data_IF_716319411587
#
_entry.id   IF_716319411587
#
_cell.length_a   1.000
_cell.length_b   1.000
_cell.length_c   1.000
_cell.angle_alpha   90.00
_cell.angle_beta   90.00
_cell.angle_gamma   90.00
#
_symmetry.space_group_name_H-M   'P 1'
#
loop_
_entity.id
_entity.type
_entity.pdbx_description
1 polymer ?
#
# COMPACT_ATOMS: atom_id res chain seq x y z
N UNK A 1 43.76 -21.89 3.42
CA UNK A 1 42.77 -20.84 3.71
C UNK A 1 41.91 -22.02 4.23
N UNK A 2 41.40 -21.88 5.76
CA UNK A 2 40.30 -22.83 5.73
C UNK A 2 38.50 -21.87 5.62
N UNK A 3 38.26 -22.12 4.67
CA UNK A 3 36.93 -21.99 4.33
C UNK A 3 35.89 -21.82 5.48
N UNK A 4 35.66 -20.92 6.50
CA UNK A 4 34.31 -20.90 7.04
C UNK A 4 33.46 -21.60 6.99
N UNK A 5 32.61 -21.36 8.66
CA UNK A 5 32.01 -22.72 8.41
C UNK A 5 30.51 -21.97 7.74
N UNK A 6 30.12 -23.02 6.11
CA UNK A 6 29.20 -22.92 5.34
C UNK A 6 27.86 -22.27 5.82
N UNK A 7 27.47 -20.98 5.30
CA UNK A 7 25.62 -20.35 5.69
C UNK A 7 24.88 -21.21 5.61
N UNK A 8 23.43 -21.16 5.90
CA UNK A 8 22.49 -22.19 5.79
C UNK A 8 21.74 -21.38 4.91
N UNK A 9 21.16 -21.96 4.08
CA UNK A 9 20.21 -21.94 3.37
C UNK A 9 19.05 -20.65 3.59
N UNK A 10 18.68 -20.81 4.69
CA UNK A 10 17.46 -19.90 5.41
C UNK A 10 18.71 -18.40 5.70
N UNK A 11 20.13 -18.27 5.98
CA UNK A 11 20.96 -17.67 5.90
C UNK A 11 21.27 -16.91 4.66
N UNK A 12 20.98 -17.50 3.73
CA UNK A 12 21.33 -17.19 2.27
C UNK A 12 20.19 -16.57 1.60
N UNK A 13 18.88 -17.25 1.88
CA UNK A 13 17.39 -16.39 1.79
C UNK A 13 17.46 -15.15 2.60
N UNK A 14 17.65 -13.98 2.08
CA UNK A 14 17.72 -12.84 2.74
C UNK A 14 15.99 -12.36 2.83
N UNK A 15 15.29 -12.34 3.94
CA UNK A 15 13.65 -12.30 4.14
C UNK A 15 13.64 -10.32 4.37
N UNK A 16 12.59 -10.31 3.46
CA UNK A 16 12.24 -8.57 3.79
C UNK A 16 10.97 -8.69 4.26
N UNK A 17 10.80 -7.38 4.72
CA UNK A 17 9.27 -6.99 4.93
C UNK A 17 8.23 -7.03 4.30
N UNK A 18 8.46 -7.04 3.05
CA UNK A 18 7.39 -7.30 2.39
C UNK A 18 7.39 -9.17 1.16
N UNK A 19 8.73 -9.92 1.80
CA UNK A 19 8.83 -11.37 1.16
C UNK A 19 9.58 -11.96 2.48
N UNK A 20 8.40 -12.82 2.84
CA UNK A 20 8.61 -13.54 4.05
C UNK A 20 9.61 -14.58 3.81
N UNK A 21 10.15 -15.67 4.72
CA UNK A 21 11.27 -16.75 4.47
C UNK A 21 10.26 -17.85 3.95
N UNK A 22 10.23 -18.25 2.99
CA UNK A 22 9.30 -19.49 2.77
C UNK A 22 9.19 -20.70 4.08
N UNK A 23 8.42 -21.44 4.57
CA UNK A 23 8.13 -22.25 5.31
C UNK A 23 8.85 -23.90 5.33
N UNK A 24 9.93 -24.12 3.64
CA UNK A 24 10.75 -24.98 3.70
C UNK A 24 12.40 -24.47 3.88
N UNK A 25 12.47 -23.46 4.28
CA UNK A 25 13.34 -22.49 4.36
C UNK A 25 13.43 -22.20 5.80
N UNK A 26 12.90 -22.36 6.48
CA UNK A 26 12.72 -21.74 7.82
C UNK A 26 13.25 -23.22 8.35
N UNK A 27 13.91 -22.77 9.86
CA UNK A 27 14.69 -23.98 10.21
C UNK A 27 13.55 -24.38 11.32
N UNK A 28 12.87 -23.61 11.84
CA UNK A 28 11.67 -23.45 12.93
C UNK A 28 10.29 -25.04 12.55
N UNK A 29 10.54 -24.79 11.26
CA UNK A 29 9.53 -25.81 10.64
C UNK A 29 9.56 -27.23 10.92
N UNK A 30 11.12 -27.59 11.06
CA UNK A 30 11.26 -29.11 11.08
C UNK A 30 11.90 -29.37 12.69
N UNK A 31 11.66 -28.51 13.59
CA UNK A 31 11.53 -28.71 15.08
C UNK A 31 10.53 -29.74 15.37
N UNK A 32 10.79 -30.64 16.01
CA UNK A 32 9.77 -32.11 16.27
C UNK A 32 9.92 -31.89 18.24
N UNK A 33 9.95 -30.89 18.62
CA UNK A 33 9.70 -30.61 20.10
C UNK A 33 8.39 -31.22 20.38
N UNK A 34 8.51 -31.49 21.72
CA UNK A 34 7.03 -32.16 22.01
C UNK A 34 5.86 -30.82 22.57
N UNK A 35 6.46 -29.85 23.02
CA UNK A 35 5.92 -28.67 22.89
C UNK A 35 5.60 -28.34 22.07
N UNK A 36 6.09 -28.17 20.81
CA UNK A 36 5.52 -27.73 19.41
C UNK A 36 4.62 -28.51 18.82
N UNK A 37 4.30 -29.80 19.19
CA UNK A 37 3.69 -30.58 18.95
C UNK A 37 2.38 -30.54 19.48
N UNK A 38 2.04 -30.07 20.87
CA UNK A 38 1.12 -29.76 21.51
C UNK A 38 0.99 -28.44 21.15
N UNK A 39 1.26 -27.23 20.82
CA UNK A 39 0.86 -26.15 20.20
C UNK A 39 0.02 -26.42 19.10
N UNK A 40 0.63 -27.06 18.41
CA UNK A 40 0.16 -27.22 17.12
C UNK A 40 -1.20 -28.18 17.01
N UNK A 41 -1.27 -28.88 18.23
CA UNK A 41 -2.53 -29.71 18.16
C UNK A 41 -3.59 -28.95 18.72
N UNK A 42 -3.28 -28.20 19.75
CA UNK A 42 -4.58 -27.27 20.19
C UNK A 42 -4.72 -25.89 19.56
N UNK A 43 -3.81 -25.82 18.22
CA UNK A 43 -3.94 -24.59 16.69
C UNK A 43 -5.34 -25.58 16.19
N UNK A 44 -4.81 -26.79 16.07
CA UNK A 44 -5.61 -27.81 15.16
C UNK A 44 -7.12 -28.19 15.99
N UNK A 45 -6.97 -28.20 16.87
CA UNK A 45 -8.52 -28.46 17.61
C UNK A 45 -9.15 -27.11 17.66
N UNK A 46 -8.50 -25.80 17.73
CA UNK A 46 -9.46 -24.90 17.23
C UNK A 46 -9.54 -24.80 16.63
N UNK A 47 -8.86 -24.92 14.89
CA UNK A 47 -9.28 -24.54 13.89
C UNK A 47 -10.24 -25.61 13.33
N UNK A 48 -10.55 -27.07 13.82
CA UNK A 48 -11.24 -27.86 13.80
C UNK A 48 -12.73 -27.57 14.50
N UNK A 49 -12.51 -27.02 15.56
CA UNK A 49 -14.06 -26.58 16.31
C UNK A 49 -14.62 -25.48 15.69
N UNK A 50 -13.99 -24.66 14.80
CA UNK A 50 -14.48 -23.49 14.57
C UNK A 50 -15.43 -23.83 12.69
N UNK A 51 -14.26 -24.70 12.33
CA UNK A 51 -14.79 -24.99 10.61
C UNK A 51 -15.78 -25.94 11.21
N UNK A 52 -16.12 -26.68 12.10
CA UNK A 52 -17.11 -27.63 12.55
C UNK A 52 -18.44 -27.04 12.97
N UNK A 53 -18.36 -25.43 13.97
CA UNK A 53 -19.18 -24.68 14.05
C UNK A 53 -20.26 -23.69 12.65
N UNK A 54 -18.93 -23.45 11.47
CA UNK A 54 -19.68 -23.30 10.17
C UNK A 54 -20.14 -24.05 9.13
N UNK A 55 -19.54 -25.16 9.59
CA UNK A 55 -20.25 -26.28 8.82
C UNK A 55 -21.53 -26.27 8.89
N UNK A 56 -22.03 -26.45 10.24
CA UNK A 56 -23.15 -26.59 10.97
C UNK A 56 -23.97 -25.57 10.42
N UNK A 57 -23.85 -24.68 10.19
CA UNK A 57 -24.15 -23.45 10.20
C UNK A 57 -24.76 -23.16 8.62
N UNK A 58 -23.84 -23.72 7.63
CA UNK A 58 -24.37 -23.56 6.16
C UNK A 58 -24.69 -25.43 6.02
N UNK A 59 -24.51 -26.04 6.41
CA UNK A 59 -25.44 -27.17 5.93
C UNK A 59 -27.01 -27.29 6.57
N UNK A 60 -27.42 -26.20 7.02
CA UNK A 60 -28.33 -26.20 8.14
C UNK A 60 -29.62 -26.03 6.70
N UNK A 61 -30.55 -26.68 6.96
CA UNK A 61 -31.64 -27.06 5.67
C UNK A 61 -32.61 -25.52 5.95
N UNK A 62 -32.64 -24.56 6.36
CA UNK A 62 -32.80 -23.22 6.43
C UNK A 62 -31.89 -21.70 6.42
N UNK A 63 -30.68 -21.97 5.94
CA UNK A 63 -29.69 -21.25 6.80
C UNK A 63 -30.13 -19.64 6.97
N UNK A 64 -29.15 -18.86 7.88
CA UNK A 64 -29.78 -17.77 8.29
C UNK A 64 -29.42 -16.82 6.59
N UNK A 65 -29.82 -15.62 6.04
CA UNK A 65 -29.54 -14.75 5.11
C UNK A 65 -27.87 -14.55 4.82
N UNK A 66 -26.99 -14.28 6.02
CA UNK A 66 -25.82 -13.84 6.31
C UNK A 66 -25.14 -14.80 7.78
N UNK A 67 -24.42 -15.57 7.78
CA UNK A 67 -23.56 -15.92 9.01
C UNK A 67 -22.91 -15.44 9.10
N UNK A 68 -23.10 -15.06 10.81
CA UNK A 68 -22.17 -13.49 11.04
C UNK A 68 -21.05 -14.34 11.76
N UNK A 69 -19.57 -14.08 11.53
CA UNK A 69 -18.42 -14.17 12.06
C UNK A 69 -18.12 -13.23 12.47
N UNK A 70 -18.24 -13.75 14.37
CA UNK A 70 -17.54 -12.86 15.24
C UNK A 70 -16.08 -12.45 14.73
N UNK A 71 -15.36 -13.38 14.08
CA UNK A 71 -13.95 -12.56 13.82
C UNK A 71 -14.06 -11.27 13.24
N UNK A 72 -14.50 -11.47 12.06
CA UNK A 72 -14.52 -10.33 11.45
C UNK A 72 -15.54 -8.90 12.11
N UNK A 73 -16.28 -9.13 12.56
CA UNK A 73 -17.43 -8.07 13.52
C UNK A 73 -16.12 -7.42 14.54
N UNK A 74 -15.10 -8.32 15.32
CA UNK A 74 -14.33 -7.99 16.34
C UNK A 74 -13.01 -6.85 15.45
N UNK A 75 -12.75 -7.21 14.42
CA UNK A 75 -11.45 -7.15 13.50
C UNK A 75 -12.22 -5.13 13.18
N UNK A 76 -13.52 -5.46 12.65
CA UNK A 76 -13.96 -4.37 11.92
C UNK A 76 -13.92 -3.07 13.25
N UNK A 77 -14.96 -3.63 14.74
CA UNK A 77 -14.60 -2.61 15.69
C UNK A 77 -13.53 -2.59 16.23
N UNK A 78 -12.62 -2.82 16.33
CA UNK A 78 -10.94 -3.01 16.65
C UNK A 78 -10.69 -1.86 15.48
N UNK A 79 -11.01 -1.56 14.15
CA UNK A 79 -10.51 -0.20 13.38
C UNK A 79 -11.64 0.62 13.14
N UNK A 80 -12.88 0.69 13.49
CA UNK A 80 -13.44 1.87 14.06
C UNK A 80 -13.62 2.30 15.14
N UNK A 81 -14.20 1.22 16.20
CA UNK A 81 -14.46 2.16 17.47
C UNK A 81 -13.44 1.76 18.63
N UNK A 82 -12.30 1.21 18.50
CA UNK A 82 -11.44 0.68 19.67
C UNK A 82 -10.04 1.67 19.26
N UNK A 83 -10.37 2.71 18.11
CA UNK A 83 -8.71 3.61 18.16
C UNK A 83 -9.23 4.47 19.04
N UNK A 84 -9.55 5.28 19.40
CA UNK A 84 -9.91 6.59 20.68
C UNK A 84 -9.80 6.21 21.60
N UNK A 85 -10.38 4.91 22.59
CA UNK A 85 -10.24 4.73 23.75
C UNK A 85 -9.12 4.09 24.05
N UNK A 86 -8.04 3.48 23.04
CA UNK A 86 -6.97 3.35 23.55
C UNK A 86 -5.62 4.47 23.05
N UNK A 87 -5.58 5.60 22.76
CA UNK A 87 -5.18 6.60 21.96
C UNK A 87 -4.65 7.11 23.08
N UNK A 88 -3.05 6.91 23.57
CA UNK A 88 -2.38 7.97 23.98
C UNK A 88 -1.80 9.30 23.83
N UNK A 89 -1.96 10.22 24.42
CA UNK A 89 -1.17 11.64 23.85
C UNK A 89 0.37 11.26 24.00
N UNK A 90 1.07 11.09 23.55
CA UNK A 90 2.60 10.69 23.79
C UNK A 90 2.92 11.48 22.83
N UNK A 91 4.31 12.11 23.39
CA UNK A 91 5.69 12.75 22.80
C UNK A 91 5.68 12.24 21.27
N UNK A 92 5.80 11.10 20.91
CA UNK A 92 6.02 10.33 19.33
C UNK A 92 4.89 10.03 18.60
N UNK A 93 3.73 9.83 19.34
CA UNK A 93 2.16 10.01 18.64
C UNK A 93 1.95 11.29 18.14
N UNK A 94 2.20 12.60 19.36
CA UNK A 94 1.73 13.84 18.28
C UNK A 94 2.58 14.93 17.95
N UNK A 95 4.24 14.23 17.35
CA UNK A 95 5.05 14.49 16.60
C UNK A 95 4.65 13.79 15.00
N UNK A 96 4.40 12.47 15.33
CA UNK A 96 4.07 11.91 14.03
C UNK A 96 2.82 12.57 13.58
N UNK A 97 1.68 12.82 14.19
CA UNK A 97 0.74 13.60 13.93
C UNK A 97 0.40 14.87 13.23
N UNK A 98 1.71 15.31 14.03
CA UNK A 98 1.94 16.70 13.56
C UNK A 98 2.64 17.26 12.05
N UNK A 99 3.45 16.08 12.38
CA UNK A 99 4.34 16.53 10.92
C UNK A 99 3.80 15.77 9.82
N UNK A 100 2.24 14.73 9.47
CA UNK A 100 2.05 13.96 8.50
C UNK A 100 0.30 14.97 8.44
N UNK A 101 0.08 15.99 9.77
CA UNK A 101 -0.80 16.65 9.02
C UNK A 101 -0.27 18.18 8.91
N UNK A 102 0.59 18.61 9.32
CA UNK A 102 0.86 20.02 9.01
C UNK A 102 2.06 20.05 7.59
N UNK A 103 2.26 19.14 7.96
CA UNK A 103 3.45 18.86 6.79
C UNK A 103 3.06 18.66 5.62
N UNK A 104 2.14 18.24 4.93
CA UNK A 104 1.52 18.39 3.60
C UNK A 104 1.14 19.50 3.26
N UNK A 105 0.55 20.45 4.55
CA UNK A 105 -0.24 21.29 4.03
C UNK A 105 0.84 22.70 4.01
N UNK A 106 1.75 22.91 4.61
CA UNK A 106 2.48 23.54 4.45
C UNK A 106 3.67 23.57 3.15
N UNK A 107 3.93 22.12 3.12
CA UNK A 107 4.40 21.75 1.63
C UNK A 107 3.57 22.57 0.23
N UNK A 108 2.54 22.20 0.03
CA UNK A 108 1.42 22.58 -0.85
C UNK A 108 1.39 24.28 -0.94
N UNK A 109 1.17 24.64 0.21
CA UNK A 109 1.44 26.43 0.17
C UNK A 109 2.66 26.80 -0.05
N UNK A 110 3.80 26.18 0.08
CA UNK A 110 4.88 26.99 -0.33
C UNK A 110 5.18 26.63 -1.99
N UNK A 111 4.73 25.19 -2.16
CA UNK A 111 4.27 25.22 -3.75
C UNK A 111 3.66 25.66 -4.78
N UNK A 112 3.08 26.36 -4.31
CA UNK A 112 1.31 27.16 -4.89
C UNK A 112 2.13 28.57 -5.01
N UNK A 113 2.61 28.70 -3.62
CA UNK A 113 3.72 30.29 -3.48
C UNK A 113 4.52 30.02 -4.54
N UNK A 114 5.39 29.62 -5.10
CA UNK A 114 6.34 29.64 -5.52
C UNK A 114 6.17 29.71 -6.96
N UNK A 115 4.99 28.77 -7.93
CA UNK A 115 4.24 28.75 -9.18
C UNK A 115 3.34 30.06 -9.21
N UNK A 116 2.90 30.35 -8.18
CA UNK A 116 2.37 32.04 -8.02
C UNK A 116 3.29 33.00 -8.73
N UNK A 117 4.14 33.34 -7.95
CA UNK A 117 4.92 34.17 -7.43
C UNK A 117 6.21 34.51 -8.84
N UNK A 118 6.30 33.09 -9.62
CA UNK A 118 6.95 33.02 -10.89
C UNK A 118 5.93 33.62 -12.07
N UNK A 119 4.83 33.05 -11.93
CA UNK A 119 3.75 33.39 -13.06
C UNK A 119 3.31 34.86 -13.11
N UNK A 120 3.56 35.63 -11.84
CA UNK A 120 3.19 37.13 -11.09
C UNK A 120 4.44 37.69 -11.85
N UNK A 121 5.58 37.25 -12.02
CA UNK A 121 7.04 37.84 -12.56
C UNK A 121 6.38 37.54 -13.86
N UNK A 122 6.44 36.52 -14.65
CA UNK A 122 6.48 37.00 -16.20
C UNK A 122 5.15 37.31 -16.88
N UNK A 123 3.76 37.65 -15.80
CA UNK A 123 3.01 38.30 -16.24
C UNK A 123 3.76 40.14 -16.85
N UNK A 124 4.42 40.56 -15.18
CA UNK A 124 5.07 41.82 -15.30
C UNK A 124 6.15 41.99 -16.21
N UNK A 125 6.86 40.90 -16.86
CA UNK A 125 7.32 41.60 -17.69
C UNK A 125 6.96 41.39 -19.37
N UNK A 126 5.83 40.84 -19.44
CA UNK A 126 4.88 40.61 -20.55
C UNK A 126 5.69 39.18 -21.50
N UNK A 127 6.38 38.47 -20.49
CA UNK A 127 6.67 37.40 -21.28
C UNK A 127 6.20 36.45 -21.04
N UNK A 128 5.00 36.19 -20.33
CA UNK A 128 3.85 35.19 -20.25
C UNK A 128 3.47 35.20 -21.38
N UNK A 129 2.45 36.69 -22.02
CA UNK A 129 2.07 36.60 -23.52
C UNK A 129 2.90 36.28 -24.74
N UNK A 130 4.13 36.27 -24.67
CA UNK A 130 5.04 36.46 -26.26
C UNK A 130 5.74 34.68 -25.65
N UNK A 131 5.36 33.94 -24.34
CA UNK A 131 6.13 32.33 -24.46
C UNK A 131 4.80 31.88 -25.17
N UNK A 132 3.65 32.71 -24.71
CA UNK A 132 2.54 31.79 -25.09
C UNK A 132 1.67 32.05 -26.71
N UNK A 133 2.42 32.63 -26.79
CA UNK A 133 2.48 33.02 -28.49
C UNK A 133 3.45 32.29 -29.43
N UNK A 134 5.02 32.14 -28.46
CA UNK A 134 5.94 31.36 -29.03
C UNK A 134 5.51 29.93 -29.34
N UNK A 135 4.73 29.23 -28.13
CA UNK A 135 4.00 27.80 -28.56
C UNK A 135 3.04 28.18 -28.98
N UNK A 136 2.30 28.94 -29.34
CA UNK A 136 1.16 28.58 -30.12
C UNK A 136 1.80 28.59 -31.68
N UNK A 137 2.64 29.17 -31.70
CA UNK A 137 3.20 29.71 -33.19
C UNK A 137 3.95 28.50 -33.36
N UNK A 138 4.85 27.59 -32.34
CA UNK A 138 5.35 26.40 -32.95
C UNK A 138 4.07 25.16 -32.99
N UNK A 139 3.31 25.56 -32.41
CA UNK A 139 2.48 24.28 -32.26
C UNK A 139 1.67 24.28 -33.79
N UNK A 140 1.27 25.44 -34.08
CA UNK A 140 1.04 25.49 -35.58
C UNK A 140 1.76 25.27 -36.85
N UNK A 141 2.88 25.96 -36.32
CA UNK A 141 4.45 25.54 -37.30
C UNK A 141 4.29 23.64 -37.73
N UNK A 142 4.12 22.92 -35.95
CA UNK A 142 4.33 21.83 -36.35
C UNK A 142 2.92 20.73 -36.54
N UNK A 143 2.16 21.23 -36.64
CA UNK A 143 0.76 21.21 -36.95
C UNK A 143 0.53 21.49 -38.68
N UNK A 144 1.15 22.33 -39.73
CA UNK A 144 0.86 22.40 -40.97
C UNK A 144 1.77 21.43 -41.78
N UNK A 145 2.69 20.68 -41.10
CA UNK A 145 3.75 19.67 -41.35
C UNK A 145 3.18 18.73 -41.77
N UNK A 146 1.96 17.81 -40.95
CA UNK A 146 1.26 16.84 -40.94
C UNK A 146 -0.32 16.40 -41.87
N UNK A 147 -0.28 17.66 -42.14
CA UNK A 147 -1.85 17.25 -43.21
C UNK A 147 -1.36 17.17 -44.69
N UNK A 148 -0.19 16.59 -45.42
CA UNK A 148 0.00 16.73 -46.81
C UNK A 148 0.62 15.24 -47.19
N UNK A 149 -0.09 14.13 -46.13
CA UNK A 149 0.33 13.09 -47.18
C UNK A 149 -1.37 11.77 -46.72
N UNK A 150 -2.06 12.02 -47.74
CA UNK A 150 -3.02 10.95 -47.77
C UNK A 150 -3.76 11.36 -48.68
N UNK A 151 -3.92 11.23 -50.40
CA UNK A 151 -4.25 11.31 -50.93
C UNK A 151 -3.82 10.80 -52.47
N UNK A 152 -3.20 9.22 -52.10
CA UNK A 152 -2.73 8.26 -53.32
C UNK A 152 -2.97 7.44 -52.65
N UNK A 153 -4.21 6.20 -53.82
CA UNK A 153 -4.68 5.31 -53.03
C UNK A 153 -6.29 5.22 -53.11
N UNK A 154 -7.05 5.37 -54.34
CA UNK A 154 -8.41 4.93 -53.99
C UNK A 154 -8.87 4.80 -55.68
N UNK A 155 -9.38 3.71 -56.03
CA UNK A 155 -9.84 3.08 -57.76
C UNK A 155 -10.97 4.46 -58.24
#
# INVERSE_FOLDING_TARGET
MASGPRRTAAEEYRPNRFVSLPPELDPATYDSSPEKRRAEAERLAIRARLKRQYLLQLNNPKPPAIIEDPALLRWDYARTHNVYPNFRPTPKTSFLGAVFAIGPILFWIAAFKTERDYKEKLIREELFSKGLLQTILQNTTVGHCKRRSINTWRM
#
